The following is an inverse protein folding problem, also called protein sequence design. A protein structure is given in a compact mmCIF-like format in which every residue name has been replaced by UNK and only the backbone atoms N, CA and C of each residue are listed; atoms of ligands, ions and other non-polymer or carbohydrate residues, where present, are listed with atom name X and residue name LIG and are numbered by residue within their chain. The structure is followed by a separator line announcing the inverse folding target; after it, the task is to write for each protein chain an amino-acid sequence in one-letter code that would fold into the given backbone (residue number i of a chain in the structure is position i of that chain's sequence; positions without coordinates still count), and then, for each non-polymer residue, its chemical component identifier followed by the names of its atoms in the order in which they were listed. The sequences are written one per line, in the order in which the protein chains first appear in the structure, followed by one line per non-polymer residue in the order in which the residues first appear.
data_IF_255619901412
#
_entry.id   IF_255619901412
#
_cell.length_a   1.000
_cell.length_b   1.000
_cell.length_c   1.000
_cell.angle_alpha   90.00
_cell.angle_beta   90.00
_cell.angle_gamma   90.00
#
_symmetry.space_group_name_H-M   'P 1'
#
loop_
_entity.id
_entity.type
_entity.pdbx_description
1 polymer ?
#
# COMPACT_ATOMS: atom_id res chain seq x y z
N UNK A 1 -3.13 -21.76 -24.24
CA UNK A 1 -3.63 -20.95 -23.22
C UNK A 1 -2.31 -19.93 -22.68
N UNK A 2 -2.55 -18.64 -23.66
CA UNK A 2 -1.81 -17.65 -23.26
C UNK A 2 -1.87 -17.02 -21.73
N UNK A 3 -0.30 -17.26 -20.97
CA UNK A 3 0.07 -16.68 -19.78
C UNK A 3 -0.95 -15.15 -19.50
N UNK A 4 -1.74 -15.24 -18.80
CA UNK A 4 -2.49 -13.71 -18.03
C UNK A 4 -1.52 -13.59 -17.71
N UNK A 5 -0.72 -12.16 -17.53
CA UNK A 5 0.27 -11.40 -16.56
C UNK A 5 -0.74 -11.18 -15.14
N UNK A 6 0.44 -11.55 -14.75
CA UNK A 6 0.59 -12.11 -13.16
C UNK A 6 -0.85 -10.84 -12.07
N UNK A 7 -0.15 -9.87 -12.45
CA UNK A 7 -0.92 -8.27 -11.98
C UNK A 7 -2.31 -8.20 -12.73
N UNK A 8 -2.68 -9.15 -13.74
CA UNK A 8 -4.32 -9.17 -13.70
C UNK A 8 -4.85 -10.22 -12.55
N UNK A 9 -4.03 -11.40 -12.94
CA UNK A 9 -5.03 -11.92 -11.61
C UNK A 9 -4.96 -11.77 -10.47
N UNK A 10 -3.79 -11.45 -10.01
CA UNK A 10 -4.06 -10.00 -8.39
C UNK A 10 -4.48 -8.95 -8.03
N UNK A 11 -5.04 -8.59 -9.18
CA UNK A 11 -5.89 -7.54 -9.33
C UNK A 11 -7.05 -7.58 -9.14
N UNK A 12 -7.99 -8.81 -10.00
CA UNK A 12 -9.08 -9.30 -10.12
C UNK A 12 -9.37 -10.07 -8.44
N UNK A 13 -8.59 -10.43 -7.77
CA UNK A 13 -8.32 -11.39 -6.26
C UNK A 13 -8.64 -10.26 -5.39
N UNK A 14 -7.74 -9.32 -5.66
CA UNK A 14 -7.95 -7.83 -4.71
C UNK A 14 -9.57 -7.18 -5.21
N UNK A 15 -9.98 -7.36 -6.08
CA UNK A 15 -11.46 -6.91 -6.60
C UNK A 15 -12.04 -7.21 -5.69
N UNK A 16 -12.44 -8.91 -5.80
CA UNK A 16 -13.19 -9.66 -5.68
C UNK A 16 -13.29 -9.40 -3.87
N UNK A 17 -12.33 -9.29 -3.61
CA UNK A 17 -12.36 -9.40 -2.01
C UNK A 17 -12.65 -8.03 -1.28
N UNK A 18 -11.86 -6.76 -1.97
CA UNK A 18 -12.44 -5.62 -1.93
C UNK A 18 -14.13 -5.38 -1.76
N UNK A 19 -14.80 -5.70 -3.08
CA UNK A 19 -16.16 -5.56 -3.24
C UNK A 19 -16.84 -6.47 -2.61
N UNK A 20 -16.15 -7.92 -1.90
CA UNK A 20 -17.13 -8.37 -0.64
C UNK A 20 -17.18 -7.18 0.33
N UNK A 21 -16.16 -6.39 0.75
CA UNK A 21 -16.07 -5.86 2.25
C UNK A 21 -16.78 -4.50 1.99
N UNK A 22 -16.73 -3.60 0.57
CA UNK A 22 -16.94 -2.32 0.27
C UNK A 22 -18.56 -2.76 -0.23
N UNK A 23 -18.65 -3.72 -1.08
CA UNK A 23 -19.73 -3.47 -2.15
C UNK A 23 -19.50 -2.60 -3.62
N UNK A 24 -20.89 -2.72 -4.05
CA UNK A 24 -21.15 -1.86 -4.98
C UNK A 24 -19.47 -1.02 -6.10
N UNK A 25 -19.07 -2.50 -5.90
CA UNK A 25 -18.00 -2.45 -6.97
C UNK A 25 -17.88 -2.60 -8.26
N UNK A 26 -16.84 -1.86 -9.59
CA UNK A 26 -16.98 -1.88 -10.44
C UNK A 26 -15.27 -1.64 -10.81
N UNK A 27 -15.08 -2.59 -12.01
CA UNK A 27 -13.42 -3.11 -12.53
C UNK A 27 -13.51 -2.44 -14.13
N UNK A 28 -12.09 -1.98 -14.28
CA UNK A 28 -11.51 -1.42 -15.40
C UNK A 28 -12.42 -0.50 -16.14
N UNK A 29 -12.94 0.45 -15.27
CA UNK A 29 -13.15 1.23 -15.90
C UNK A 29 -12.68 2.31 -17.07
N UNK A 30 -13.66 2.77 -17.88
CA UNK A 30 -12.94 3.64 -19.22
C UNK A 30 -12.87 4.82 -18.64
N UNK A 31 -11.91 5.10 -18.83
CA UNK A 31 -12.18 7.25 -18.85
C UNK A 31 -12.79 7.85 -20.38
N UNK A 32 -13.61 8.86 -20.02
CA UNK A 32 -13.93 9.14 -20.91
C UNK A 32 -13.26 10.15 -22.01
N UNK A 33 -12.41 11.01 -21.29
CA UNK A 33 -11.56 12.09 -21.46
C UNK A 33 -9.98 11.52 -22.39
N UNK A 34 -10.45 9.89 -21.78
CA UNK A 34 -9.21 8.81 -22.99
C UNK A 34 -9.51 7.55 -22.90
N UNK A 35 -10.11 7.15 -23.88
CA UNK A 35 -10.61 5.46 -24.02
C UNK A 35 -8.99 4.63 -23.83
N UNK A 36 -8.32 5.14 -23.99
CA UNK A 36 -7.27 3.80 -24.07
C UNK A 36 -6.75 4.19 -22.57
N UNK A 37 -7.04 4.85 -21.37
CA UNK A 37 -6.86 4.79 -20.23
C UNK A 37 -7.99 4.40 -19.59
N UNK A 38 -7.88 3.42 -18.75
CA UNK A 38 -8.49 2.49 -17.54
C UNK A 38 -8.55 2.50 -16.13
N UNK A 39 -9.31 2.80 -14.92
CA UNK A 39 -9.32 2.77 -13.42
C UNK A 39 -9.53 1.59 -13.81
N UNK A 40 -9.07 0.83 -12.50
CA UNK A 40 -8.70 -0.26 -11.77
C UNK A 40 -10.05 -1.29 -11.56
N UNK A 41 -10.20 -0.28 -10.49
CA UNK A 41 -11.52 -0.60 -9.50
C UNK A 41 -12.09 0.80 -9.11
N UNK A 42 -13.70 0.63 -8.83
CA UNK A 42 -14.21 1.91 -8.14
C UNK A 42 -15.21 1.56 -7.48
N UNK A 43 -15.18 1.70 -5.93
CA UNK A 43 -16.43 1.55 -5.14
C UNK A 43 -17.08 2.60 -4.85
N UNK A 44 -18.32 2.65 -4.55
CA UNK A 44 -19.24 3.68 -3.52
C UNK A 44 -19.40 3.33 -2.32
N UNK A 45 -19.48 4.57 -1.63
CA UNK A 45 -19.14 4.70 -0.33
C UNK A 45 -20.93 4.60 0.35
N UNK A 46 -20.98 4.29 1.19
CA UNK A 46 -23.01 4.67 1.26
C UNK A 46 -23.20 5.99 1.28
N UNK A 47 -22.02 6.68 1.52
CA UNK A 47 -22.75 8.67 1.56
C UNK A 47 -22.78 9.17 -0.15
N UNK A 48 -23.02 7.88 -0.56
CA UNK A 48 -22.57 7.91 -1.96
C UNK A 48 -21.36 8.69 -3.06
N UNK A 49 -20.08 9.24 -2.13
CA UNK A 49 -18.39 9.13 -2.90
C UNK A 49 -18.50 8.09 -2.84
N UNK A 50 -17.57 7.93 -4.18
CA UNK A 50 -16.75 7.02 -4.95
C UNK A 50 -15.44 6.96 -5.21
N UNK A 51 -14.69 5.70 -4.63
CA UNK A 51 -13.17 5.86 -4.62
C UNK A 51 -12.31 4.66 -5.47
N UNK A 52 -12.17 5.22 -6.39
CA UNK A 52 -11.10 4.70 -7.91
C UNK A 52 -9.97 3.90 -6.64
N UNK A 53 -9.46 2.76 -6.71
CA UNK A 53 -8.22 1.96 -6.25
C UNK A 53 -7.47 1.68 -7.86
N UNK A 54 -6.38 1.58 -7.80
CA UNK A 54 -5.45 1.38 -8.77
C UNK A 54 -4.45 0.37 -8.44
N UNK A 55 -3.91 -0.85 -8.93
CA UNK A 55 -2.75 -1.28 -8.34
C UNK A 55 -1.57 -1.29 -8.90
N UNK A 56 -0.77 -0.74 -8.71
CA UNK A 56 0.75 -0.18 -9.03
C UNK A 56 2.03 -1.38 -9.08
N UNK A 57 1.91 -2.49 -10.24
CA UNK A 57 3.06 -3.48 -10.08
C UNK A 57 4.41 -2.74 -10.27
N UNK A 58 5.36 -2.61 -9.56
CA UNK A 58 6.50 -1.68 -9.87
C UNK A 58 7.07 -1.89 -10.95
N UNK A 59 6.91 -3.21 -11.57
CA UNK A 59 7.89 -3.25 -13.06
C UNK A 59 6.79 -2.70 -14.03
N UNK A 60 5.45 -2.25 -13.83
CA UNK A 60 4.88 -1.47 -15.09
C UNK A 60 5.08 0.18 -14.59
N UNK A 61 4.85 0.42 -13.43
CA UNK A 61 4.79 1.36 -13.19
C UNK A 61 6.52 2.53 -12.48
N UNK A 62 7.34 1.93 -12.64
CA UNK A 62 8.77 2.61 -12.05
C UNK A 62 8.77 3.95 -13.21
N UNK A 63 9.21 4.54 -12.69
CA UNK A 63 9.67 5.78 -13.94
C UNK A 63 8.45 6.72 -14.47
N UNK A 64 6.97 6.43 -14.14
CA UNK A 64 6.00 6.63 -14.73
C UNK A 64 5.10 7.54 -13.32
N UNK A 65 5.83 7.88 -12.58
CA UNK A 65 5.05 8.49 -11.21
C UNK A 65 4.38 9.92 -11.70
N UNK A 66 4.71 10.68 -13.16
CA UNK A 66 4.20 12.02 -13.35
C UNK A 66 3.10 11.39 -14.45
N UNK A 67 3.03 10.82 -14.76
CA UNK A 67 1.74 9.82 -15.27
C UNK A 67 0.98 9.30 -14.95
N UNK A 68 1.04 8.62 -13.78
CA UNK A 68 0.04 7.70 -13.01
C UNK A 68 -0.68 9.44 -11.52
N UNK A 69 0.27 10.66 -11.92
CA UNK A 69 -0.14 11.49 -11.13
C UNK A 69 -1.77 12.21 -12.14
N UNK A 70 -1.36 11.98 -13.48
CA UNK A 70 -2.20 12.34 -14.21
C UNK A 70 -3.11 12.29 -14.61
N UNK A 71 -2.99 10.53 -14.78
CA UNK A 71 -4.20 9.38 -14.85
C UNK A 71 -5.00 9.85 -13.51
N UNK A 72 -4.55 9.85 -12.22
CA UNK A 72 -5.30 10.26 -11.50
C UNK A 72 -6.20 11.54 -11.32
N UNK A 73 -5.88 12.68 -11.29
CA UNK A 73 -6.36 14.15 -11.84
C UNK A 73 -7.19 13.99 -12.66
N UNK A 74 -7.50 12.57 -14.72
CA UNK A 74 -8.31 12.87 -14.98
C UNK A 74 -9.11 11.68 -14.36
N UNK A 75 -8.89 11.43 -13.52
CA UNK A 75 -10.12 10.27 -13.40
C UNK A 75 -10.91 10.79 -12.45
N UNK A 76 -10.47 11.96 -11.35
CA UNK A 76 -11.42 13.21 -10.35
C UNK A 76 -12.10 13.92 -11.64
N UNK A 77 -11.47 14.77 -12.48
CA UNK A 77 -12.00 15.37 -13.29
C UNK A 77 -12.88 14.86 -14.41
N UNK A 78 -12.80 13.79 -14.70
CA UNK A 78 -14.60 13.40 -15.44
C UNK A 78 -15.25 12.77 -14.65
N UNK A 79 -15.12 12.67 -13.35
CA UNK A 79 -16.01 12.69 -12.38
C UNK A 79 -16.23 10.89 -12.11
N UNK A 80 -14.86 10.03 -12.75
CA UNK A 80 -15.13 8.66 -12.32
C UNK A 80 -15.08 8.95 -10.95
N UNK A 81 -14.15 8.50 -10.36
CA UNK A 81 -14.59 8.73 -8.69
C UNK A 81 -13.98 10.04 -7.86
N UNK A 82 -14.08 10.24 -6.52
CA UNK A 82 -14.30 11.82 -6.18
C UNK A 82 -12.80 11.07 -5.40
N UNK A 83 -12.51 10.14 -5.17
CA UNK A 83 -10.43 10.12 -4.39
C UNK A 83 -10.10 9.30 -5.65
N UNK A 84 -9.16 8.87 -5.86
CA UNK A 84 -7.99 8.07 -6.42
C UNK A 84 -7.05 7.72 -5.59
N UNK A 85 -7.00 6.33 -4.60
CA UNK A 85 -6.49 5.88 -3.98
C UNK A 85 -5.59 4.41 -4.59
N UNK A 86 -4.16 4.97 -4.83
CA UNK A 86 -3.11 3.67 -5.44
C UNK A 86 -2.15 2.67 -5.05
N UNK A 87 -2.25 1.92 -4.96
CA UNK A 87 -1.79 0.42 -4.03
C UNK A 87 -0.28 0.82 -4.52
N UNK A 88 0.56 0.53 -3.85
CA UNK A 88 2.13 1.07 -4.94
C UNK A 88 2.72 -0.36 -4.37
N UNK A 89 2.95 -1.51 -4.87
CA UNK A 89 4.09 -2.02 -5.04
C UNK A 89 5.45 -1.52 -4.82
N UNK A 90 6.22 -1.92 -3.27
CA UNK A 90 8.01 -1.47 -3.40
C UNK A 90 8.67 -1.89 -4.56
N UNK A 91 9.15 -1.11 -4.83
CA UNK A 91 9.69 0.54 -4.44
C UNK A 91 9.06 1.48 -4.96
N UNK A 92 7.89 1.69 -5.24
CA UNK A 92 7.31 2.65 -5.70
C UNK A 92 7.25 3.96 -4.61
N UNK A 93 7.57 4.49 -4.45
CA UNK A 93 7.20 5.86 -3.36
C UNK A 93 5.65 6.21 -3.78
N UNK A 94 5.09 6.99 -2.49
CA UNK A 94 3.72 7.50 -2.44
C UNK A 94 3.49 8.88 -3.21
N UNK A 95 2.63 9.27 -4.10
CA UNK A 95 2.50 10.29 -5.21
C UNK A 95 1.75 11.08 -4.49
N UNK A 96 0.71 10.52 -3.20
CA UNK A 96 0.05 10.99 -2.08
C UNK A 96 -0.48 10.45 -0.82
N UNK A 97 -0.85 11.26 0.26
CA UNK A 97 -1.06 10.51 1.71
C UNK A 97 -2.01 9.45 1.54
N UNK A 98 -2.84 9.49 0.55
CA UNK A 98 -3.88 8.63 0.55
C UNK A 98 -3.74 6.91 -0.06
N UNK A 99 -2.02 7.17 -1.04
CA UNK A 99 -1.88 5.79 -1.19
C UNK A 99 -1.06 5.04 -0.39
N UNK A 100 -1.21 3.47 -1.11
CA UNK A 100 -1.30 2.30 0.11
C UNK A 100 0.17 1.97 0.03
N UNK A 101 1.98 1.66 0.50
CA UNK A 101 3.01 0.88 -0.02
C UNK A 101 2.73 0.04 0.79
N UNK A 102 2.44 -1.22 -0.66
CA UNK A 102 3.32 -2.97 0.24
C UNK A 102 3.99 -3.36 -0.52
N UNK A 103 4.12 -4.36 0.37
CA UNK A 103 5.94 -4.88 -0.09
C UNK A 103 5.77 -5.36 -1.40
N UNK A 104 6.26 -6.07 -2.41
CA UNK A 104 6.83 -6.79 -3.98
C UNK A 104 6.40 -8.10 -3.36
N UNK A 105 4.96 -8.50 -4.31
CA UNK A 105 4.45 -9.78 -4.36
C UNK A 105 3.88 -9.95 -2.96
N UNK A 106 3.27 -9.26 -2.27
CA UNK A 106 2.30 -9.75 -0.94
C UNK A 106 1.08 -10.51 -1.80
N UNK A 107 0.22 -10.82 -0.88
CA UNK A 107 -0.38 -12.22 -1.25
C UNK A 107 -2.22 -10.99 -1.27
N UNK A 108 -2.55 -11.65 -2.13
CA UNK A 108 -4.09 -10.83 -2.49
C UNK A 108 -5.11 -9.73 -1.15
N UNK A 109 -5.51 -11.56 0.05
CA UNK A 109 -5.38 -10.73 1.13
C UNK A 109 -4.56 -9.65 1.99
N UNK A 110 -3.43 -9.98 2.71
CA UNK A 110 -2.73 -9.01 2.77
C UNK A 110 -2.91 -7.71 2.05
N UNK A 111 -2.53 -7.19 0.58
CA UNK A 111 -2.98 -6.30 -0.07
C UNK A 111 -4.33 -5.37 0.32
N UNK A 112 -5.52 -6.27 0.15
CA UNK A 112 -6.66 -5.78 0.82
C UNK A 112 -7.02 -5.47 2.28
N UNK A 113 -6.74 -6.04 3.24
CA UNK A 113 -6.00 -5.96 4.85
C UNK A 113 -5.37 -4.34 4.71
N UNK A 114 -4.42 -4.59 4.15
CA UNK A 114 -3.70 -3.32 4.52
C UNK A 114 -4.23 -1.81 3.46
N UNK A 115 -4.89 -2.28 2.33
CA UNK A 115 -5.67 -1.30 1.98
C UNK A 115 -7.19 -0.72 2.76
N UNK A 116 -7.88 -1.71 3.26
CA UNK A 116 -8.96 -1.10 4.14
C UNK A 116 -8.45 -0.46 5.50
N UNK A 117 -7.70 -1.14 6.06
CA UNK A 117 -7.04 -0.38 7.21
C UNK A 117 -6.53 0.85 6.80
N UNK A 118 -5.96 0.99 5.48
CA UNK A 118 -5.72 2.53 5.40
C UNK A 118 -6.72 3.71 4.86
N UNK A 119 -7.69 3.17 4.15
CA UNK A 119 -8.87 3.62 4.45
C UNK A 119 -9.62 3.97 5.22
N UNK A 120 -9.74 3.32 6.53
CA UNK A 120 -10.53 3.77 7.71
C UNK A 120 -9.51 4.55 8.20
N UNK A 121 -8.10 4.22 8.37
CA UNK A 121 -6.89 5.62 8.80
C UNK A 121 -7.27 6.42 8.38
N UNK A 122 -7.46 6.70 6.87
CA UNK A 122 -7.40 8.19 6.14
C UNK A 122 -8.75 8.86 6.39
N UNK A 123 -9.47 8.47 6.97
CA UNK A 123 -10.85 8.37 7.35
C UNK A 123 -11.46 9.16 5.76
N UNK A 124 -11.59 7.91 5.04
CA UNK A 124 -11.96 7.77 3.24
C UNK A 124 -13.43 6.97 3.62
N UNK A 125 -13.60 6.54 4.59
CA UNK A 125 -14.84 5.22 4.53
C UNK A 125 -15.44 5.89 5.50
N UNK A 126 -17.24 6.18 4.98
CA UNK A 126 -18.00 6.62 6.26
C UNK A 126 -17.66 5.27 7.27
N UNK A 127 -18.61 5.48 8.42
CA UNK A 127 -18.36 5.11 10.05
C UNK A 127 -19.17 3.49 9.76
N UNK A 128 -20.15 3.82 9.31
CA UNK A 128 -20.79 2.31 8.50
C UNK A 128 -19.79 1.18 7.96
N UNK A 129 -19.60 1.46 7.26
CA UNK A 129 -18.42 1.07 6.27
C UNK A 129 -16.80 0.48 6.84
N UNK A 130 -16.57 1.73 8.07
CA UNK A 130 -15.75 1.15 8.64
C UNK A 130 -15.50 0.40 9.92
N UNK A 131 -16.84 0.26 10.24
CA UNK A 131 -17.55 -1.10 11.24
C UNK A 131 -17.70 -2.35 10.50
N UNK A 132 -17.73 -2.42 9.47
CA UNK A 132 -18.03 -3.27 8.81
C UNK A 132 -16.27 -3.74 8.06
N UNK A 133 -15.39 -3.03 8.16
CA UNK A 133 -14.21 -3.10 7.58
C UNK A 133 -13.64 -3.96 9.37
N UNK A 134 -13.58 -3.41 10.39
CA UNK A 134 -13.38 -3.75 11.41
C UNK A 134 -14.15 -5.19 12.04
N UNK A 135 -15.50 -5.56 11.44
CA UNK A 135 -15.80 -7.01 11.61
C UNK A 135 -15.14 -7.93 10.83
N UNK A 136 -14.62 -7.54 9.51
CA UNK A 136 -14.06 -8.27 8.59
C UNK A 136 -12.94 -8.51 9.12
N UNK A 137 -12.10 -7.59 9.80
CA UNK A 137 -10.57 -8.07 10.11
C UNK A 137 -10.80 -8.39 11.33
N UNK A 138 -11.78 -8.58 12.20
CA UNK A 138 -11.43 -9.14 13.59
C UNK A 138 -11.62 -10.92 12.98
N UNK A 139 -12.50 -10.98 12.24
CA UNK A 139 -13.00 -12.45 11.59
C UNK A 139 -12.38 -13.15 10.53
N UNK A 140 -11.14 -11.98 9.90
CA UNK A 140 -10.00 -12.76 9.11
C UNK A 140 -9.07 -13.80 9.95
N UNK A 141 -8.59 -14.71 9.59
CA UNK A 141 -7.78 -15.52 9.50
C UNK A 141 -6.43 -14.94 9.29
N UNK A 142 -6.16 -14.19 8.02
CA UNK A 142 -5.24 -13.42 7.50
C UNK A 142 -4.68 -11.98 8.55
N UNK A 143 -3.70 -12.24 9.23
CA UNK A 143 -3.33 -11.63 10.14
C UNK A 143 -1.95 -10.75 8.92
N UNK A 144 -1.75 -9.55 8.81
CA UNK A 144 -0.74 -8.86 8.13
C UNK A 144 0.47 -9.00 8.83
N UNK A 145 1.76 -9.59 8.51
CA UNK A 145 2.94 -9.09 9.00
C UNK A 145 3.05 -7.62 9.28
N UNK A 146 4.18 -7.40 10.14
CA UNK A 146 4.39 -5.61 10.24
C UNK A 146 5.21 -5.41 9.29
N UNK A 147 5.70 -6.85 8.45
CA UNK A 147 7.20 -6.21 6.86
C UNK A 147 5.65 -5.54 5.89
N UNK A 148 4.84 -6.23 5.81
CA UNK A 148 3.39 -5.87 4.76
C UNK A 148 2.96 -4.86 4.63
N UNK A 149 2.70 -4.16 6.16
CA UNK A 149 2.37 -2.84 6.47
C UNK A 149 2.79 -1.93 6.72
N UNK A 150 3.07 -0.99 5.39
CA UNK A 150 4.54 0.06 6.14
C UNK A 150 3.80 1.14 6.50
N UNK A 151 2.77 1.54 6.37
CA UNK A 151 2.06 2.79 7.46
C UNK A 151 2.34 2.76 9.12
N UNK A 152 2.55 3.02 9.62
CA UNK A 152 2.50 2.90 10.89
C UNK A 152 1.58 3.02 11.48
N UNK A 153 0.82 3.88 11.57
CA UNK A 153 -0.35 4.27 12.05
C UNK A 153 -1.45 3.15 11.54
N UNK A 154 -1.57 1.90 10.44
CA UNK A 154 -1.91 0.95 10.20
C UNK A 154 -1.88 -0.03 10.83
N UNK A 155 -0.80 -0.18 11.18
CA UNK A 155 -0.10 -1.03 12.11
C UNK A 155 -0.80 -1.28 13.32
N UNK A 156 -0.87 -0.35 13.92
CA UNK A 156 -1.45 0.52 15.32
C UNK A 156 -2.30 -0.39 15.27
N UNK A 157 -3.72 0.03 14.30
CA UNK A 157 -5.32 0.25 14.16
C UNK A 157 -5.21 -0.78 13.84
N UNK A 158 -4.64 -1.75 13.07
CA UNK A 158 -5.13 -3.26 13.08
C UNK A 158 -4.99 -3.90 14.31
N UNK A 159 -4.08 -3.64 15.45
CA UNK A 159 -3.77 -4.17 16.51
C UNK A 159 -4.80 -3.80 17.59
N UNK A 160 -5.55 -2.47 17.30
CA UNK A 160 -6.37 -2.06 18.36
C UNK A 160 -7.71 -2.51 18.26
N UNK A 161 -8.07 -2.88 16.87
CA UNK A 161 -9.10 -3.65 16.03
C UNK A 161 -9.18 -5.22 16.72
N UNK A 162 -8.11 -5.95 16.38
CA UNK A 162 -7.51 -7.23 16.66
C UNK A 162 -7.71 -7.35 18.24
N UNK A 163 -7.90 -6.60 18.90
CA UNK A 163 -7.60 -6.86 20.01
C UNK A 163 -6.12 -7.46 21.05
N UNK A 164 -5.35 -7.45 20.59
CA UNK A 164 -4.49 -8.56 20.59
C UNK A 164 -3.26 -8.37 21.40
N UNK A 165 -2.40 -7.01 20.67
CA UNK A 165 -1.45 -6.86 20.86
C UNK A 165 -0.56 -5.10 20.79
N UNK A 166 -1.32 -4.09 21.30
CA UNK A 166 -1.29 -2.42 21.06
C UNK A 166 0.61 -2.28 21.55
N UNK A 167 0.08 -2.32 22.98
CA UNK A 167 2.02 -2.89 23.70
C UNK A 167 3.25 -3.16 22.87
N UNK A 168 2.78 -4.13 22.35
CA UNK A 168 3.29 -4.98 21.47
C UNK A 168 3.92 -4.50 20.26
N UNK A 169 2.95 -3.90 19.00
CA UNK A 169 3.00 -3.12 18.28
C UNK A 169 3.48 -1.94 17.97
N UNK A 170 3.80 -1.08 19.29
CA UNK A 170 4.02 0.30 19.37
C UNK A 170 5.85 -0.20 19.52
N UNK A 171 6.18 -1.01 20.34
CA UNK A 171 7.48 -1.42 20.60
C UNK A 171 8.23 -1.64 19.20
N UNK A 172 7.22 -2.32 18.53
CA UNK A 172 8.03 -2.66 17.21
C UNK A 172 8.20 -1.74 16.07
N UNK A 173 6.86 -0.34 16.04
CA UNK A 173 7.31 0.68 15.19
C UNK A 173 8.62 1.03 16.04
N UNK A 174 8.65 1.66 17.14
CA UNK A 174 10.42 1.92 17.67
C UNK A 174 11.27 1.69 17.03
N UNK A 175 10.89 0.17 16.85
CA UNK A 175 11.98 -0.90 16.71
C UNK A 175 12.50 -0.44 15.01
N UNK A 176 11.67 -0.15 14.42
CA UNK A 176 11.69 -0.11 12.77
C UNK A 176 12.12 1.24 12.87
N UNK A 177 12.19 2.64 13.39
CA UNK A 177 12.20 3.86 13.38
C UNK A 177 13.67 4.14 13.70
N UNK A 178 14.29 3.24 14.81
CA UNK A 178 15.70 3.00 15.47
C UNK A 178 16.61 2.16 14.10
N UNK A 179 15.91 1.46 13.42
CA UNK A 179 16.62 0.80 12.28
C UNK A 179 16.93 1.66 11.05
N UNK A 180 15.38 2.48 10.71
CA UNK A 180 15.72 3.57 9.44
C UNK A 180 16.77 4.68 9.68
N UNK A 181 16.57 4.92 11.10
CA UNK A 181 17.77 5.84 11.81
C UNK A 181 18.81 6.07 11.75
N UNK A 182 19.38 4.15 12.21
CA UNK A 182 21.11 3.49 11.89
C UNK A 182 21.32 4.60 10.77
N UNK A 183 22.58 4.96 10.72
CA UNK A 183 23.66 5.52 9.31
C UNK A 183 23.88 3.88 9.06
N UNK A 184 23.98 3.74 7.82
CA UNK A 184 24.32 2.97 6.79
C UNK A 184 25.47 2.68 7.02
N UNK A 185 26.12 1.57 7.59
CA UNK A 185 27.74 2.02 8.29
C UNK A 185 28.17 1.76 7.05
N UNK A 186 29.39 3.09 7.72
CA UNK A 186 30.32 3.14 6.79
C UNK A 186 31.25 1.96 7.09
N UNK A 187 31.52 1.16 6.18
CA UNK A 187 32.14 0.29 6.31
C UNK A 187 34.01 1.03 7.42
N UNK A 188 34.45 1.03 7.98
CA UNK A 188 35.91 1.61 8.40
C UNK A 188 36.26 0.43 8.62
N UNK A 189 36.78 0.32 6.84
CA UNK A 189 38.30 -0.62 6.80
C UNK A 189 39.36 0.30 7.19
N UNK A 190 39.68 -0.44 8.89
CA UNK A 190 41.17 0.09 9.34
C UNK A 190 41.92 -0.36 8.21
N UNK A 191 42.91 1.03 7.63
CA UNK A 191 43.75 0.48 7.12
C UNK A 191 45.07 0.15 8.29
N UNK A 192 45.51 -0.98 8.31
CA UNK A 192 46.50 -1.20 8.83
C UNK A 192 48.24 -0.59 8.28
N UNK A 193 48.24 0.91 8.67
CA UNK A 193 49.77 1.03 8.49
C UNK A 193 50.41 0.33 9.40
N UNK A 194 51.41 -0.95 9.43
CA UNK A 194 52.33 -1.37 9.11
C UNK A 194 53.17 -0.13 9.21
N UNK A 195 53.41 0.80 10.57
CA UNK A 195 54.94 1.22 10.45
C UNK A 195 56.16 0.93 10.15
N UNK A 196 57.24 0.62 9.04
CA UNK A 196 57.93 0.68 8.81
C UNK A 196 58.81 1.21 9.56
N UNK A 197 59.73 0.69 10.58
CA UNK A 197 60.69 0.54 11.16
C UNK A 197 62.07 0.33 10.67
N UNK A 198 62.52 1.89 10.18
CA UNK A 198 64.07 2.26 9.60
C UNK A 198 64.92 2.22 10.40
N UNK A 199 65.69 1.59 10.78
CA UNK A 199 67.05 1.72 11.42
C UNK A 199 67.56 2.85 10.63
N UNK A 200 68.30 3.42 11.40
CA UNK A 200 69.62 4.05 10.58
C UNK A 200 70.81 3.35 11.69
N UNK A 201 71.59 2.87 10.84
CA UNK A 201 73.36 3.15 11.01
C UNK A 201 74.04 2.61 9.98
#
# INVERSE_FOLDING_TARGET
MGDQPRSSRLETQIFDLLNFVLGGGEQDLKLPSDGRMHLDMRFRTAGGDTIGLEYDGAYWHAGNEAADQRKAHRVVADGIADLVVRIREDPLAALSPYDVLIRHKESAPTVVIATLLHLVHMAVVDAQTAHRISAILVASSTAPSIESITCDECWLLDGSIRHAEYEYRWNEIKRRRRAARRPAGKTVRRASQRHQVFYRD
#
